data_IF_814782660521
#
_entry.id   IF_814782660521
#
_cell.length_a   1.000
_cell.length_b   1.000
_cell.length_c   1.000
_cell.angle_alpha   90.00
_cell.angle_beta   90.00
_cell.angle_gamma   90.00
#
_symmetry.space_group_name_H-M   'P 1'
#
loop_
_entity.id
_entity.type
_entity.pdbx_description
1 polymer ?
#
# COMPACT_ATOMS: atom_id res chain seq x y z
N UNK A 1 -11.69 -6.70 -2.33
CA UNK A 1 -10.90 -5.57 -1.64
C UNK A 1 -11.07 -5.97 -0.37
N UNK A 2 -9.81 -5.25 0.55
CA UNK A 2 -9.97 -5.98 2.18
C UNK A 2 -9.59 -4.27 2.37
N UNK A 3 -10.31 -4.41 3.51
CA UNK A 3 -10.51 -3.28 4.47
C UNK A 3 -10.36 -3.76 5.84
N UNK A 4 -9.93 -2.85 6.97
CA UNK A 4 -10.73 -3.44 8.21
C UNK A 4 -12.07 -4.28 8.52
N UNK A 5 -11.91 -5.31 9.58
CA UNK A 5 -10.84 -5.58 9.94
C UNK A 5 -10.36 -6.31 9.57
N UNK A 6 -9.04 -6.67 9.66
CA UNK A 6 -8.05 -7.75 8.60
C UNK A 6 -7.86 -9.28 9.45
N UNK A 7 -7.91 -10.16 8.47
CA UNK A 7 -7.27 -11.56 8.89
C UNK A 7 -5.66 -11.33 9.76
N UNK A 8 -5.34 -12.34 10.55
CA UNK A 8 -4.26 -12.32 10.93
C UNK A 8 -3.05 -12.18 9.78
N UNK A 9 -1.75 -11.60 9.95
CA UNK A 9 -1.28 -11.29 8.91
C UNK A 9 -0.10 -12.56 9.12
N UNK A 10 0.36 -13.52 7.87
CA UNK A 10 0.69 -14.26 7.80
C UNK A 10 2.36 -14.41 8.25
N UNK A 11 3.51 -15.15 8.92
CA UNK A 11 4.85 -15.03 8.72
C UNK A 11 5.37 -14.61 6.96
N UNK A 12 5.00 -15.69 6.14
CA UNK A 12 5.48 -15.72 4.77
C UNK A 12 4.49 -14.39 4.31
N UNK A 13 3.86 -13.74 4.82
CA UNK A 13 3.64 -12.13 3.86
C UNK A 13 4.57 -10.88 4.47
N UNK A 14 4.64 -11.30 5.97
CA UNK A 14 5.99 -10.43 6.88
C UNK A 14 6.87 -10.98 6.03
N UNK A 15 7.44 -12.41 5.73
CA UNK A 15 8.67 -12.28 4.79
C UNK A 15 8.57 -11.59 3.47
N UNK A 16 7.70 -11.72 2.67
CA UNK A 16 7.31 -11.16 0.90
C UNK A 16 7.46 -9.63 1.11
N UNK A 17 6.74 -9.04 2.37
CA UNK A 17 6.68 -7.46 2.40
C UNK A 17 8.41 -7.08 2.59
N UNK A 18 9.18 -7.61 3.61
CA UNK A 18 10.51 -7.61 3.95
C UNK A 18 10.90 -7.71 2.79
N UNK A 19 10.93 -8.53 1.93
CA UNK A 19 11.83 -9.02 0.91
C UNK A 19 11.69 -7.65 -0.13
N UNK A 20 10.17 -7.47 -0.33
CA UNK A 20 9.62 -6.48 -1.82
C UNK A 20 10.20 -4.70 -0.80
N UNK A 21 10.53 -4.75 0.43
CA UNK A 21 10.63 -3.06 0.74
C UNK A 21 12.22 -3.39 1.27
N UNK A 22 13.19 -4.84 0.98
CA UNK A 22 14.38 -4.42 1.48
C UNK A 22 15.36 -4.10 2.59
N UNK A 23 13.58 -3.99 3.55
CA UNK A 23 14.00 -3.94 5.34
C UNK A 23 12.84 -4.64 5.63
N UNK A 24 13.31 -5.23 7.00
CA UNK A 24 12.24 -5.58 8.12
C UNK A 24 10.74 -4.69 7.97
N UNK A 25 9.63 -5.77 7.53
CA UNK A 25 8.44 -5.45 7.64
C UNK A 25 8.21 -4.92 9.08
N UNK A 26 6.96 -3.62 9.60
CA UNK A 26 7.62 -3.71 10.54
C UNK A 26 5.61 -3.15 11.00
N UNK A 27 5.16 -3.41 11.87
CA UNK A 27 3.89 -3.25 12.68
C UNK A 27 2.40 -3.66 11.53
N UNK A 28 2.69 -4.44 10.71
CA UNK A 28 1.81 -5.30 9.71
C UNK A 28 0.51 -5.10 10.39
N UNK A 29 -0.61 -4.76 10.02
CA UNK A 29 -2.18 -4.99 10.51
C UNK A 29 -2.81 -5.74 9.42
N UNK A 30 -2.34 -5.80 8.52
CA UNK A 30 -3.31 -6.09 7.45
C UNK A 30 -2.62 -6.39 6.03
N UNK A 31 -2.85 -7.60 5.14
CA UNK A 31 -2.66 -7.73 3.82
C UNK A 31 -3.91 -6.72 3.16
N UNK A 32 -3.86 -5.33 2.50
CA UNK A 32 -5.30 -4.86 2.20
C UNK A 32 -5.32 -5.25 0.30
N UNK A 33 -4.34 -5.64 -0.18
CA UNK A 33 -4.58 -6.42 -1.59
C UNK A 33 -3.41 -7.21 -1.70
N UNK A 34 -3.33 -8.22 -2.82
CA UNK A 34 -2.68 -9.36 -3.38
C UNK A 34 -2.82 -8.77 -4.57
N UNK A 35 -1.55 -9.72 -5.22
CA UNK A 35 -1.41 -10.06 -6.57
C UNK A 35 -1.72 -11.24 -7.09
N UNK A 36 -2.33 -11.61 -8.34
CA UNK A 36 -2.87 -13.15 -8.28
C UNK A 36 -2.04 -14.11 -8.11
N UNK A 37 -1.15 -13.86 -8.02
CA UNK A 37 -0.10 -15.12 -7.25
C UNK A 37 -0.77 -15.31 -5.58
N UNK A 38 -1.23 -14.40 -4.93
CA UNK A 38 -1.15 -13.95 -3.64
C UNK A 38 -0.08 -13.28 -2.86
N UNK A 39 0.96 -13.12 -3.35
CA UNK A 39 2.11 -11.99 -2.96
C UNK A 39 1.30 -10.50 -2.42
N UNK A 40 1.54 -10.56 -1.31
CA UNK A 40 1.44 -8.82 -0.84
C UNK A 40 1.89 -7.91 -1.46
N UNK A 41 0.85 -7.06 -2.05
CA UNK A 41 0.73 -5.89 -2.75
C UNK A 41 0.40 -4.83 -2.46
N UNK A 42 -0.24 -4.33 -1.36
CA UNK A 42 -0.20 -3.39 -0.37
C UNK A 42 -1.02 -3.59 1.35
N UNK A 43 0.38 -3.01 1.66
CA UNK A 43 0.03 -3.55 3.27
C UNK A 43 -0.73 -2.63 3.99
N UNK A 44 -1.21 -2.58 4.90
CA UNK A 44 -1.72 -1.84 6.33
C UNK A 44 -1.19 -1.98 7.05
N UNK A 45 -0.50 -0.84 7.67
CA UNK A 45 0.37 -0.68 8.97
C UNK A 45 -0.16 0.17 9.73
N UNK A 46 -0.07 -0.15 11.41
CA UNK A 46 -0.67 0.37 12.22
C UNK A 46 0.01 1.69 12.45
N UNK A 47 -1.52 2.87 12.59
CA UNK A 47 -1.01 4.29 12.50
C UNK A 47 0.51 4.74 13.66
N UNK A 48 0.50 3.98 14.65
CA UNK A 48 1.94 4.30 15.45
C UNK A 48 2.68 2.99 15.36
N UNK A 49 4.08 3.44 15.39
CA UNK A 49 5.03 2.07 15.01
C UNK A 49 5.02 1.50 16.86
N UNK A 50 5.52 0.49 16.92
CA UNK A 50 5.98 -0.29 18.23
C UNK A 50 7.06 0.79 18.90
N UNK A 51 7.64 1.82 18.21
CA UNK A 51 8.86 2.72 18.56
C UNK A 51 7.91 3.97 18.86
N UNK A 52 6.39 4.27 18.79
CA UNK A 52 5.75 4.98 19.39
C UNK A 52 5.98 6.30 18.05
N UNK A 53 6.34 5.84 17.36
CA UNK A 53 6.53 7.09 16.00
C UNK A 53 5.06 7.25 15.43
N UNK A 54 4.51 8.28 15.28
CA UNK A 54 3.38 8.47 14.02
C UNK A 54 3.49 7.64 12.44
N UNK A 55 2.83 7.14 11.86
CA UNK A 55 2.98 6.42 10.64
C UNK A 55 1.89 7.20 10.14
N UNK A 56 2.09 8.00 8.89
CA UNK A 56 0.35 8.54 8.33
C UNK A 56 -0.35 7.79 7.01
N UNK A 57 1.28 6.99 6.68
CA UNK A 57 0.42 5.74 5.77
C UNK A 57 0.53 4.62 5.95
N UNK A 58 -1.42 4.86 6.20
CA UNK A 58 -2.31 3.82 6.18
C UNK A 58 -1.51 2.21 5.40
N UNK A 59 -2.28 2.65 4.16
CA UNK A 59 -1.49 1.66 3.13
C UNK A 59 -0.99 2.04 2.37
N UNK A 60 -0.13 1.02 2.11
CA UNK A 60 1.48 0.95 1.64
C UNK A 60 1.70 0.32 0.22
N UNK A 61 2.04 0.86 -0.83
CA UNK A 61 2.05 0.20 -1.63
C UNK A 61 3.61 -0.50 -2.23
N UNK A 62 3.72 -1.88 -1.63
CA UNK A 62 4.99 -2.65 -1.45
C UNK A 62 5.83 -3.40 -2.51
N UNK A 63 4.73 -3.75 -3.63
CA UNK A 63 5.17 -4.47 -5.01
C UNK A 63 5.89 -4.01 -5.79
N UNK A 64 6.95 -4.27 -5.63
CA UNK A 64 8.14 -3.57 -6.65
C UNK A 64 7.76 -3.48 -8.03
N UNK A 65 6.80 -3.78 -8.96
CA UNK A 65 6.37 -3.73 -9.95
C UNK A 65 5.61 -2.56 -10.45
N UNK A 66 4.87 -2.65 -9.16
CA UNK A 66 3.29 -2.08 -8.90
C UNK A 66 4.41 -0.34 -8.42
N UNK A 67 5.18 -0.57 -7.70
CA UNK A 67 5.69 0.95 -7.68
C UNK A 67 6.68 1.43 -8.54
N UNK A 68 7.42 0.48 -9.22
CA UNK A 68 8.08 1.58 -10.43
C UNK A 68 6.84 1.94 -11.59
N UNK A 69 5.95 1.04 -11.93
CA UNK A 69 5.08 1.58 -12.89
C UNK A 69 4.35 2.84 -12.03
N UNK A 70 4.33 3.32 -10.88
CA UNK A 70 3.57 4.65 -10.00
C UNK A 70 4.75 5.79 -10.25
N UNK A 71 5.80 5.00 -9.81
CA UNK A 71 7.32 6.31 -10.04
C UNK A 71 7.17 6.64 -11.77
N UNK A 72 6.74 5.46 -12.79
CA UNK A 72 6.62 6.13 -14.07
C UNK A 72 5.91 7.29 -14.15
N UNK A 73 4.43 7.11 -13.88
CA UNK A 73 3.63 7.63 -14.06
C UNK A 73 3.84 9.04 -13.12
N UNK A 74 4.54 9.04 -12.14
CA UNK A 74 4.19 10.15 -11.45
C UNK A 74 5.81 11.38 -12.41
N UNK A 75 6.88 10.46 -12.87
CA UNK A 75 7.59 11.29 -13.50
C UNK A 75 7.09 11.84 -14.45
N UNK A 76 6.05 11.12 -15.70
CA UNK A 76 5.13 11.76 -16.76
C UNK A 76 4.32 12.43 -16.36
N UNK A 77 3.72 13.15 -15.31
CA UNK A 77 3.49 14.69 -14.43
C UNK A 77 1.68 14.25 -14.52
N UNK A 78 1.20 12.39 -14.43
CA UNK A 78 -0.17 12.50 -14.08
C UNK A 78 -0.34 13.11 -12.82
N UNK A 79 0.31 13.17 -11.66
CA UNK A 79 0.07 13.66 -10.66
C UNK A 79 -0.43 15.09 -10.76
N UNK A 80 -0.12 15.98 -11.84
CA UNK A 80 -0.39 17.28 -12.29
C UNK A 80 -1.80 17.21 -12.73
N UNK A 81 -1.83 16.46 -14.02
CA UNK A 81 -3.15 16.07 -15.03
C UNK A 81 -4.21 16.21 -13.54
N UNK A 82 -4.36 14.97 -11.97
CA UNK A 82 -5.23 15.01 -11.17
C UNK A 82 -5.08 15.40 -10.73
N UNK A 83 -4.23 16.70 -10.47
CA UNK A 83 -4.62 18.02 -9.58
C UNK A 83 -5.21 19.00 -10.24
N UNK A 84 -5.46 19.26 -11.56
CA UNK A 84 -5.98 20.08 -12.69
C UNK A 84 -7.56 19.39 -12.85
N UNK A 85 -7.46 18.22 -13.08
CA UNK A 85 -8.59 17.42 -13.08
C UNK A 85 -9.49 17.85 -11.24
N UNK A 86 -8.92 17.95 -10.43
CA UNK A 86 -9.60 18.23 -9.24
C UNK A 86 -10.04 19.41 -9.16
N UNK A 87 -9.60 20.68 -9.59
CA UNK A 87 -9.71 21.57 -9.64
C UNK A 87 -10.82 22.07 -10.69
N UNK A 88 -11.15 21.06 -12.08
CA UNK A 88 -11.91 21.89 -12.61
C UNK A 88 -13.08 20.66 -12.45
N UNK A 89 -13.48 19.58 -11.48
CA UNK A 89 -14.57 18.73 -11.79
C UNK A 89 -14.66 18.65 -10.16
N UNK A 90 -16.37 18.83 -9.90
CA UNK A 90 -16.46 19.19 -8.74
C UNK A 90 -17.02 17.64 -8.26
N UNK A 91 -18.08 16.94 -8.97
CA UNK A 91 -17.90 15.15 -8.65
C UNK A 91 -16.92 14.45 -8.26
N UNK A 92 -15.76 14.80 -9.13
CA UNK A 92 -14.07 14.31 -8.75
C UNK A 92 -13.97 14.51 -7.29
N UNK A 93 -13.88 15.81 -7.07
CA UNK A 93 -13.46 16.36 -5.78
C UNK A 93 -14.82 16.03 -4.92
N UNK A 94 -15.61 15.80 -4.79
CA UNK A 94 -16.46 15.32 -3.98
C UNK A 94 -16.20 13.77 -3.78
N UNK A 95 -15.91 13.35 -4.78
CA UNK A 95 -15.45 11.95 -4.61
C UNK A 95 -14.30 11.46 -4.38
N UNK A 96 -12.96 12.70 -4.17
CA UNK A 96 -12.04 12.47 -3.71
C UNK A 96 -12.24 13.05 -1.84
N UNK A 97 -12.76 13.89 -1.81
CA UNK A 97 -13.28 13.94 -0.68
C UNK A 97 -13.53 12.78 0.29
N UNK A 98 -14.59 12.23 -0.25
CA UNK A 98 -15.32 10.61 0.31
C UNK A 98 -14.30 9.74 0.71
N UNK A 99 -13.18 9.50 -0.15
CA UNK A 99 -12.29 8.38 -0.23
C UNK A 99 -11.41 9.12 0.94
N UNK A 100 -11.27 10.34 1.10
CA UNK A 100 -10.25 10.80 2.32
C UNK A 100 -10.88 10.37 3.62
N UNK A 101 -12.08 10.58 3.88
CA UNK A 101 -12.91 10.17 5.00
C UNK A 101 -12.70 8.72 5.26
N UNK A 102 -13.28 7.88 4.17
CA UNK A 102 -12.84 6.36 4.35
C UNK A 102 -11.65 6.14 4.80
N UNK A 103 -10.34 6.73 3.97
CA UNK A 103 -9.65 6.46 4.13
C UNK A 103 -9.16 6.52 5.66
N UNK A 104 -9.64 7.90 6.44
CA UNK A 104 -9.55 7.95 8.14
C UNK A 104 -10.20 7.25 9.08
N UNK A 105 -11.05 6.49 8.82
CA UNK A 105 -12.31 5.72 9.23
C UNK A 105 -11.59 4.53 9.46
N UNK A 106 -10.70 3.60 7.86
CA UNK A 106 -9.95 2.75 8.10
C UNK A 106 -9.37 2.96 9.00
N UNK A 107 -8.33 3.77 8.84
CA UNK A 107 -6.93 3.91 10.07
C UNK A 107 -7.36 4.25 11.47
N UNK A 108 -8.24 4.73 11.83
CA UNK A 108 -9.03 4.89 13.22
C UNK A 108 -9.54 4.14 13.59
N UNK A 109 -10.23 2.97 12.94
CA UNK A 109 -10.27 1.80 13.24
C UNK A 109 -9.95 0.72 13.93
N UNK A 110 -8.34 1.60 13.41
CA UNK A 110 -7.30 0.38 14.52
C UNK A 110 -6.69 1.19 15.27
N UNK A 111 -6.25 2.60 15.35
CA UNK A 111 -5.96 3.29 16.13
C UNK A 111 -6.06 4.93 16.21
N UNK A 112 -6.85 5.69 17.29
CA UNK A 112 -6.85 7.32 16.70
C UNK A 112 -5.09 7.99 17.49
N UNK A 113 -4.64 8.24 16.38
CA UNK A 113 -3.33 8.89 16.77
C UNK A 113 -3.69 10.53 16.48
N UNK A 114 -3.60 10.91 17.64
CA UNK A 114 -3.63 12.82 17.85
C UNK A 114 -3.05 13.75 16.77
N UNK A 115 -1.30 13.47 16.05
CA UNK A 115 -1.02 13.68 15.37
C UNK A 115 -1.24 13.78 13.94
N UNK A 116 -2.00 12.65 13.78
CA UNK A 116 -2.04 12.07 12.39
C UNK A 116 -3.80 12.79 12.41
N UNK A 117 -4.50 13.08 13.31
CA UNK A 117 -5.82 13.80 13.12
C UNK A 117 -6.05 14.40 11.82
N UNK A 118 -7.05 14.18 11.07
CA UNK A 118 -7.76 14.45 9.79
C UNK A 118 -6.56 14.70 8.35
N UNK A 119 -5.34 13.59 8.88
CA UNK A 119 -4.14 13.77 7.77
C UNK A 119 -4.86 12.36 7.24
N UNK A 120 -4.69 12.37 5.69
CA UNK A 120 -4.69 11.04 5.19
C UNK A 120 -3.32 11.13 4.45
N UNK A 121 -3.17 10.02 3.18
CA UNK A 121 -2.68 9.68 2.18
C UNK A 121 -2.10 10.50 0.84
N UNK A 122 -1.37 10.54 0.65
CA UNK A 122 -1.51 10.74 -1.42
C UNK A 122 -1.59 12.36 -1.67
N UNK A 123 -1.80 13.39 -0.68
CA UNK A 123 -2.28 14.59 -0.83
C UNK A 123 -3.67 15.16 -1.00
N UNK A 124 -4.59 13.99 -0.41
CA UNK A 124 -5.88 13.88 -0.29
C UNK A 124 -6.30 14.89 1.01
N UNK A 125 -7.67 15.66 0.81
CA UNK A 125 -8.66 15.75 -0.49
C UNK A 125 -8.30 16.36 -1.24
N UNK A 126 -7.47 17.65 -1.18
CA UNK A 126 -7.18 18.61 -1.92
C UNK A 126 -6.10 19.00 -2.97
N UNK A 127 -5.40 18.17 -3.10
CA UNK A 127 -4.24 17.76 -4.40
C UNK A 127 -3.18 16.32 -4.57
N UNK A 128 -3.10 16.04 -5.62
CA UNK A 128 -2.41 14.92 -5.57
C UNK A 128 -0.91 14.69 -5.66
N UNK A 129 -0.53 14.37 -4.75
CA UNK A 129 0.88 14.08 -4.01
C UNK A 129 1.88 12.99 -4.61
N UNK A 130 1.50 11.83 -4.44
CA UNK A 130 2.01 10.67 -4.72
C UNK A 130 1.07 9.63 -4.69
N UNK A 131 1.32 9.04 -6.19
CA UNK A 131 0.21 8.10 -6.39
C UNK A 131 0.51 6.48 -6.01
N UNK A 132 1.73 6.16 -5.40
CA UNK A 132 1.60 5.17 -4.68
C UNK A 132 0.66 4.83 -3.72
N UNK A 133 0.37 5.88 -2.93
CA UNK A 133 -0.27 5.89 -1.65
C UNK A 133 -2.00 5.52 -2.33
N UNK A 134 -2.01 6.62 -3.18
CA UNK A 134 -4.14 6.39 -3.72
C UNK A 134 -3.93 5.13 -4.60
N UNK A 135 -3.15 4.26 -5.02
CA UNK A 135 -3.40 2.97 -5.65
C UNK A 135 -3.44 2.40 -4.51
N UNK A 136 -2.91 2.61 -4.09
CA UNK A 136 -2.80 2.07 -2.50
C UNK A 136 -4.08 1.52 -1.82
N UNK A 137 -4.76 2.65 -1.76
CA UNK A 137 -5.91 2.68 -1.00
C UNK A 137 -6.82 2.41 -2.53
N UNK A 138 -6.76 2.59 -3.28
CA UNK A 138 -7.92 2.29 -4.36
C UNK A 138 -7.81 0.65 -4.55
N UNK A 139 -6.68 0.11 -4.75
CA UNK A 139 -6.61 -1.67 -4.08
C UNK A 139 -6.93 -2.42 -3.02
N UNK A 140 -6.94 -1.61 -1.79
CA UNK A 140 -7.51 -2.08 -0.42
C UNK A 140 -9.17 -2.02 -0.55
N UNK A 141 -9.36 -0.39 -0.92
CA UNK A 141 -11.18 -0.39 -0.79
C UNK A 141 -11.97 -0.70 -1.70
N UNK A 142 -11.70 -0.46 -3.32
CA UNK A 142 -12.12 -0.95 -4.50
C UNK A 142 -12.44 0.06 -5.38
N UNK A 143 -12.40 -0.47 -6.90
CA UNK A 143 -12.58 0.54 -8.15
C UNK A 143 -13.67 1.55 -7.84
N UNK A 144 -13.47 2.75 -8.26
CA UNK A 144 -14.43 4.33 -7.87
C UNK A 144 -14.85 4.22 -6.54
N UNK A 145 -13.61 4.00 -5.55
CA UNK A 145 -13.73 4.50 -4.51
C UNK A 145 -12.92 5.86 -4.35
N UNK A 146 -11.51 6.11 -4.85
CA UNK A 146 -10.49 6.70 -4.60
C UNK A 146 -10.26 6.80 -6.62
N UNK A 147 -10.72 8.34 -7.59
CA UNK A 147 -11.14 8.34 -8.04
C UNK A 147 -9.14 8.73 -8.93
N UNK A 148 -8.29 8.97 -8.17
CA UNK A 148 -6.82 9.31 -8.02
C UNK A 148 -6.29 8.40 -8.52
N UNK A 149 -6.26 7.27 -7.82
CA UNK A 149 -5.66 5.80 -7.78
C UNK A 149 -6.07 4.89 -8.80
N UNK A 150 -7.54 5.22 -9.03
CA UNK A 150 -7.97 4.51 -9.97
C UNK A 150 -7.66 4.62 -12.01
N UNK A 151 -7.55 6.05 -11.60
CA UNK A 151 -7.19 6.74 -13.19
C UNK A 151 -5.54 6.45 -13.17
N UNK A 152 -5.02 6.35 -12.24
CA UNK A 152 -3.46 5.50 -12.48
C UNK A 152 -3.42 4.43 -12.59
N UNK A 153 -4.17 3.66 -12.15
CA UNK A 153 -4.50 2.07 -12.34
C UNK A 153 -4.72 1.67 -13.29
N UNK A 154 -5.56 2.73 -14.58
CA UNK A 154 -5.88 2.35 -15.73
C UNK A 154 -5.06 3.11 -16.67
N UNK A 155 -4.13 3.91 -16.00
CA UNK A 155 -3.38 4.29 -16.56
C UNK A 155 -1.97 3.61 -17.07
N UNK A 156 -1.36 2.46 -16.19
CA UNK A 156 -0.63 1.87 -15.07
C UNK A 156 -0.21 0.81 -16.70
N UNK A 157 1.07 0.35 -16.93
CA UNK A 157 1.45 -0.61 -17.48
C UNK A 157 1.39 -2.44 -16.62
N UNK A 158 1.02 -1.91 -15.14
CA UNK A 158 1.16 -2.80 -14.11
C UNK A 158 -0.38 -3.22 -13.72
N UNK A 159 -0.66 -4.24 -13.66
CA UNK A 159 -1.91 -4.61 -13.19
C UNK A 159 -1.92 -5.98 -12.08
N UNK A 160 -2.41 -5.78 -10.96
CA UNK A 160 -2.62 -6.83 -10.25
C UNK A 160 -3.05 -8.08 -10.34
N UNK A 161 -4.19 -8.20 -11.51
CA UNK A 161 -4.02 -9.93 -12.27
C UNK A 161 -3.20 -10.60 -13.02
N UNK A 162 -1.98 -9.52 -13.20
CA UNK A 162 -1.25 -10.16 -14.50
C UNK A 162 0.16 -10.34 -12.99
N UNK A 163 0.90 -11.58 -12.84
CA UNK A 163 2.01 -11.77 -12.36
C UNK A 163 3.11 -11.06 -12.87
N UNK A 164 4.26 -10.08 -11.56
CA UNK A 164 5.19 -10.24 -12.19
C UNK A 164 5.57 -9.77 -11.33
N UNK A 165 5.50 -10.69 -9.70
CA UNK A 165 6.34 -11.08 -8.70
C UNK A 165 7.65 -11.38 -8.91
N UNK A 166 8.84 -11.05 -8.18
CA UNK A 166 10.63 -11.59 -8.51
C UNK A 166 9.89 -12.79 -7.57
N UNK A 167 10.18 -14.04 -8.09
CA UNK A 167 11.13 -14.73 -6.60
C UNK A 167 11.71 -14.12 -5.55
N UNK A 168 10.60 -14.18 -4.04
CA UNK A 168 11.31 -13.45 -3.39
C UNK A 168 11.56 -14.55 -2.27
N UNK A 169 12.46 -15.88 -2.15
CA UNK A 169 13.19 -16.72 -1.56
C UNK A 169 12.49 -16.82 -0.38
N UNK A 170 11.31 -16.82 -0.47
CA UNK A 170 10.85 -16.83 1.24
C UNK A 170 10.15 -17.90 1.33
N UNK A 171 10.02 -19.26 0.51
CA UNK A 171 9.34 -20.34 0.43
C UNK A 171 10.47 -21.49 0.66
N UNK A 172 12.01 -21.24 0.52
CA UNK A 172 12.60 -22.17 0.93
C UNK A 172 13.14 -22.09 2.29
N UNK A 173 13.06 -23.41 2.86
CA UNK A 173 13.59 -23.84 4.35
C UNK A 173 14.98 -23.08 4.25
N UNK A 174 15.31 -22.48 5.47
CA UNK A 174 16.78 -22.31 5.75
C UNK A 174 17.42 -23.82 5.47
N UNK A 175 18.29 -23.64 4.60
CA UNK A 175 19.24 -24.40 4.34
C UNK A 175 19.67 -24.93 5.90
N UNK A 176 19.65 -26.29 6.19
CA UNK A 176 20.73 -26.58 7.65
C UNK A 176 21.76 -27.37 6.59
N UNK A 177 22.47 -25.74 6.82
CA UNK A 177 24.20 -25.89 6.41
C UNK A 177 24.84 -26.48 7.84
N UNK A 178 24.74 -27.57 7.99
CA UNK A 178 25.54 -28.26 8.91
C UNK A 178 25.89 -27.76 10.00
N UNK A 179 25.79 -28.36 11.14
CA UNK A 179 26.43 -28.45 12.40
C UNK A 179 27.34 -29.70 12.21
N UNK A 180 28.88 -28.89 11.75
CA UNK A 180 29.46 -29.53 11.90
C UNK A 180 30.09 -29.53 13.64
N UNK A 181 30.04 -30.40 14.30
CA UNK A 181 30.78 -30.93 15.62
C UNK A 181 32.45 -31.41 15.18
N UNK A 182 33.03 -30.81 15.91
CA UNK A 182 34.11 -31.60 16.07
C UNK A 182 34.21 -33.05 16.83
N UNK A 183 34.51 -33.87 16.63
CA UNK A 183 34.17 -35.20 16.81
C UNK A 183 35.45 -34.98 18.61
N UNK A 184 35.32 -35.72 19.07
CA UNK A 184 35.96 -36.35 20.51
C UNK A 184 37.16 -35.12 20.60
#
# INVERSE_FOLDING_TARGET
MTRPPFEPVSERDVRIVSAQLGRPARDVVGIAARCVCGAPTVVATAPRLTDGTPFPTFYYLSHPTATAAMSFLEAAQLMVECTELLAADADVAEAYGRAHRDYLADRESIAVVPELAGISAGGMPTRVKCLHALVAHSLAAGPGVNPMGDIALERSTWSPDVCRCPDYGVDEAPSLETAEEPIE
#
